data_IF_333086722687
#
_entry.id   IF_333086722687
#
_cell.length_a   1.000
_cell.length_b   1.000
_cell.length_c   1.000
_cell.angle_alpha   90.00
_cell.angle_beta   90.00
_cell.angle_gamma   90.00
#
_symmetry.space_group_name_H-M   'P 1'
#
loop_
_entity.id
_entity.type
_entity.pdbx_description
1 polymer ?
#
# COMPACT_ATOMS: atom_id res chain seq x y z
N UNK A 1 -4.17 34.46 -28.26
CA UNK A 1 -4.27 33.10 -27.85
C UNK A 1 -2.89 31.90 -28.55
N UNK A 2 -1.81 32.16 -27.19
CA UNK A 2 -1.00 31.48 -27.19
C UNK A 2 -1.69 29.80 -26.94
N UNK A 3 -0.90 29.03 -27.28
CA UNK A 3 -1.40 27.70 -26.76
C UNK A 3 0.13 27.37 -26.02
N UNK A 4 -0.12 27.06 -24.94
CA UNK A 4 1.46 26.99 -24.09
C UNK A 4 1.38 25.92 -24.00
N UNK A 5 2.90 25.28 -24.78
CA UNK A 5 2.87 23.61 -24.66
C UNK A 5 2.92 23.30 -23.05
N UNK A 6 2.35 22.63 -22.56
CA UNK A 6 2.98 21.74 -20.87
C UNK A 6 4.12 21.30 -21.38
N UNK A 7 4.53 21.39 -20.58
CA UNK A 7 6.04 20.53 -20.55
C UNK A 7 6.00 18.99 -20.16
N UNK A 8 6.24 18.27 -20.75
CA UNK A 8 6.08 17.03 -20.72
C UNK A 8 7.34 16.43 -19.45
N UNK A 9 6.29 15.98 -18.31
CA UNK A 9 6.51 15.87 -16.86
C UNK A 9 8.11 14.98 -17.18
N UNK A 10 9.13 15.45 -16.76
CA UNK A 10 10.44 14.69 -17.26
C UNK A 10 10.38 13.20 -16.29
N UNK A 11 10.75 12.30 -17.69
CA UNK A 11 10.60 10.99 -17.19
C UNK A 11 11.54 10.17 -16.14
N UNK A 12 12.78 11.03 -16.71
CA UNK A 12 13.78 10.14 -16.50
C UNK A 12 14.69 10.09 -14.91
N UNK A 13 14.23 10.35 -13.65
CA UNK A 13 14.14 10.81 -12.73
C UNK A 13 14.19 9.27 -12.22
N UNK A 14 14.69 8.63 -11.49
CA UNK A 14 14.08 7.32 -11.32
C UNK A 14 12.65 6.65 -10.33
N UNK A 15 11.98 5.89 -11.45
CA UNK A 15 10.74 6.32 -10.71
C UNK A 15 10.35 5.15 -10.02
N UNK A 16 10.63 5.37 -8.61
CA UNK A 16 10.25 4.75 -7.46
C UNK A 16 8.34 4.66 -6.98
N UNK A 17 8.08 3.51 -6.49
CA UNK A 17 6.93 3.61 -6.33
C UNK A 17 6.54 2.42 -5.02
N UNK A 18 6.41 3.03 -3.72
CA UNK A 18 6.28 1.53 -2.35
C UNK A 18 4.92 1.03 -3.09
N UNK A 19 5.20 -0.50 -3.25
CA UNK A 19 4.27 -1.54 -3.42
C UNK A 19 4.28 -2.35 -2.37
N UNK A 20 4.64 -2.40 -0.84
CA UNK A 20 4.62 -2.95 0.49
C UNK A 20 4.15 -1.81 0.93
N UNK A 21 2.95 -1.43 2.00
CA UNK A 21 3.55 -0.13 2.70
C UNK A 21 1.42 -0.49 3.55
N UNK A 22 1.94 -0.22 5.06
CA UNK A 22 1.25 -0.24 5.90
C UNK A 22 0.13 0.94 6.05
N UNK A 23 -0.92 0.96 6.45
CA UNK A 23 -1.77 2.46 6.98
C UNK A 23 -2.32 1.99 8.28
N UNK A 24 -3.11 2.81 8.95
CA UNK A 24 -3.62 2.97 9.84
C UNK A 24 -4.46 1.62 10.28
N UNK A 25 -5.10 0.56 9.49
CA UNK A 25 -5.29 -0.40 9.33
C UNK A 25 -4.81 -1.33 9.64
N UNK A 26 -3.01 -1.35 9.84
CA UNK A 26 -2.69 -2.02 10.06
C UNK A 26 -2.58 -2.03 11.78
N UNK A 27 -3.57 -2.27 12.12
CA UNK A 27 -4.24 -1.56 13.82
C UNK A 27 -3.16 -2.43 14.74
N UNK A 28 -2.28 -3.03 14.77
CA UNK A 28 -1.01 -3.49 15.39
C UNK A 28 0.26 -2.40 15.59
N UNK A 29 0.20 -1.96 14.66
CA UNK A 29 1.80 -1.16 14.23
C UNK A 29 1.75 -0.42 12.83
N UNK A 30 0.60 -0.03 12.16
CA UNK A 30 0.60 0.92 11.14
C UNK A 30 0.46 1.98 11.46
N UNK A 31 0.80 3.25 10.65
CA UNK A 31 0.72 4.62 11.43
C UNK A 31 0.46 5.25 9.87
N UNK A 32 0.59 5.21 9.11
CA UNK A 32 0.01 6.11 7.44
C UNK A 32 -1.57 6.31 8.02
N UNK A 33 -1.92 7.90 7.81
CA UNK A 33 -2.90 8.09 7.53
C UNK A 33 -3.20 8.24 6.26
N UNK A 34 -4.38 8.12 5.60
CA UNK A 34 -4.47 8.00 4.07
C UNK A 34 -4.63 9.23 3.55
N UNK A 35 -4.90 10.92 4.27
CA UNK A 35 -4.68 12.28 3.52
C UNK A 35 -2.96 12.36 4.13
N UNK A 36 -2.83 12.51 4.68
CA UNK A 36 -0.52 12.85 5.00
C UNK A 36 -0.30 11.85 4.15
N UNK A 37 -0.54 10.63 4.01
CA UNK A 37 0.00 9.57 3.01
C UNK A 37 0.34 9.80 1.41
N UNK A 38 -1.21 10.47 1.35
CA UNK A 38 -1.44 10.49 -0.33
C UNK A 38 -0.66 11.97 -0.53
N UNK A 39 -0.39 13.08 0.42
CA UNK A 39 -0.23 14.23 0.23
C UNK A 39 1.69 14.03 -0.04
N UNK A 40 1.75 13.12 1.00
CA UNK A 40 3.37 12.75 0.76
C UNK A 40 3.97 12.07 -0.66
N UNK A 41 3.46 10.81 -0.94
CA UNK A 41 3.42 10.57 -2.05
C UNK A 41 3.55 11.52 -3.43
N UNK A 42 2.57 11.99 -3.36
CA UNK A 42 2.50 13.42 -4.50
C UNK A 42 3.85 14.24 -4.28
N UNK A 43 4.03 14.84 -3.21
CA UNK A 43 5.28 15.71 -2.65
C UNK A 43 6.36 14.87 -3.03
N UNK A 44 6.48 13.89 -2.84
CA UNK A 44 7.61 12.91 -3.71
C UNK A 44 7.84 12.60 -5.09
N UNK A 45 6.67 13.14 -5.99
CA UNK A 45 6.66 12.68 -7.41
C UNK A 45 6.00 11.57 -7.79
N UNK A 46 5.44 10.59 -6.98
CA UNK A 46 5.03 9.47 -6.91
C UNK A 46 3.54 9.40 -8.00
N UNK A 47 3.61 8.13 -8.85
CA UNK A 47 2.31 8.26 -9.48
C UNK A 47 1.21 7.12 -9.25
N UNK A 48 1.83 6.48 -8.61
CA UNK A 48 1.13 5.44 -7.92
C UNK A 48 1.80 5.25 -6.19
N UNK A 49 0.86 3.64 -5.45
CA UNK A 49 0.98 3.82 -4.40
C UNK A 49 0.45 2.47 -4.01
N UNK A 50 1.25 1.05 -3.40
CA UNK A 50 0.35 0.25 -3.28
C UNK A 50 -0.54 0.19 -1.58
N UNK A 51 -1.53 -0.16 -1.09
CA UNK A 51 -1.74 -0.58 0.16
C UNK A 51 -1.71 -2.20 0.08
N UNK A 52 -0.93 -2.54 1.81
CA UNK A 52 -0.72 -3.74 1.88
C UNK A 52 -1.19 -4.20 3.36
N UNK A 53 -1.85 -3.71 3.87
CA UNK A 53 -1.96 -4.16 5.06
C UNK A 53 -1.84 -5.45 6.21
N UNK A 54 -1.93 -5.46 6.93
CA UNK A 54 -1.10 -7.08 8.09
C UNK A 54 -2.84 -7.38 8.17
N UNK A 55 -2.67 -8.96 6.83
CA UNK A 55 -3.90 -9.94 7.18
C UNK A 55 -5.31 -9.08 6.84
N UNK A 56 -5.46 -7.93 6.28
CA UNK A 56 -7.07 -7.45 6.02
C UNK A 56 -6.88 -6.51 5.01
N UNK A 57 -8.08 -5.58 4.67
CA UNK A 57 -8.16 -5.14 3.71
C UNK A 57 -9.30 -4.12 4.14
N UNK A 58 -9.54 -3.98 5.29
CA UNK A 58 -10.17 -2.39 5.72
C UNK A 58 -10.70 -1.34 5.25
N UNK A 59 -9.55 -0.41 5.18
CA UNK A 59 -8.91 0.25 4.52
C UNK A 59 -9.23 0.51 2.75
N UNK A 60 -8.99 -0.39 2.63
CA UNK A 60 -9.08 -0.80 0.79
C UNK A 60 -9.58 0.57 0.04
N UNK A 61 -11.07 0.66 0.38
CA UNK A 61 -12.00 1.65 -0.25
C UNK A 61 -12.01 2.58 0.18
N UNK A 62 -11.33 3.22 1.19
CA UNK A 62 -10.86 4.98 1.67
C UNK A 62 -9.75 5.14 1.01
N UNK A 63 -8.54 4.23 1.25
CA UNK A 63 -7.60 4.29 0.70
C UNK A 63 -7.64 4.76 -0.90
N UNK A 64 -8.38 3.61 -1.69
CA UNK A 64 -9.07 3.87 -3.28
C UNK A 64 -9.14 5.30 -3.49
N UNK A 65 -10.34 5.94 -2.59
CA UNK A 65 -11.17 7.47 -2.96
C UNK A 65 -10.19 8.06 -2.70
N UNK A 66 -9.29 7.75 -1.51
CA UNK A 66 -7.99 9.29 -1.31
C UNK A 66 -7.03 9.10 -2.09
N UNK A 67 -6.69 8.16 -2.58
CA UNK A 67 -5.32 7.89 -3.93
C UNK A 67 -5.92 9.12 -5.20
N UNK A 68 -7.43 8.60 -5.18
CA UNK A 68 -7.69 8.64 -6.59
C UNK A 68 -8.43 10.59 -6.50
N UNK A 69 -8.40 10.76 -5.55
CA UNK A 69 -8.70 12.15 -5.35
C UNK A 69 -7.36 12.94 -5.80
N UNK A 70 -6.13 12.58 -5.10
CA UNK A 70 -4.98 13.08 -5.04
C UNK A 70 -4.34 13.23 -6.62
N UNK A 71 -5.26 12.39 -7.39
CA UNK A 71 -4.22 11.91 -9.00
C UNK A 71 -3.06 10.64 -8.73
N UNK A 72 -3.43 10.16 -7.97
CA UNK A 72 -2.43 8.55 -7.88
C UNK A 72 -3.11 7.58 -7.91
N UNK A 73 -2.29 6.49 -8.67
CA UNK A 73 -2.59 5.41 -9.09
C UNK A 73 -3.12 4.41 -7.55
N UNK A 74 -4.08 4.22 -7.07
CA UNK A 74 -3.99 2.97 -6.20
C UNK A 74 -3.81 1.70 -6.52
N UNK A 75 -2.92 1.09 -5.78
CA UNK A 75 -2.72 -0.62 -5.95
C UNK A 75 -3.42 -1.13 -4.72
N UNK A 76 -4.28 -2.18 -4.87
CA UNK A 76 -4.54 -2.65 -3.91
C UNK A 76 -4.08 -4.18 -3.55
N UNK A 77 -3.69 -4.19 -2.36
CA UNK A 77 -2.84 -5.28 -2.12
C UNK A 77 -3.17 -5.66 -0.57
N UNK A 78 -2.56 -6.87 -0.45
CA UNK A 78 -2.43 -7.63 1.22
C UNK A 78 -1.30 -7.64 1.64
N UNK A 79 -0.70 -7.75 2.83
CA UNK A 79 0.42 -8.53 3.64
C UNK A 79 -0.68 -10.11 3.86
N UNK A 80 -0.88 -10.68 3.08
CA UNK A 80 -1.48 -12.06 3.88
C UNK A 80 -0.63 -13.32 4.82
N UNK A 81 -1.29 -13.36 6.25
CA UNK A 81 -0.44 -14.27 7.06
C UNK A 81 -0.76 -15.96 6.29
N UNK A 82 0.54 -16.05 6.31
CA UNK A 82 0.27 -17.98 5.29
C UNK A 82 0.82 -18.55 6.28
N UNK A 83 -0.35 -20.12 6.60
CA UNK A 83 0.12 -21.13 7.02
C UNK A 83 1.50 -22.19 6.92
N UNK A 84 2.46 -22.45 8.04
CA UNK A 84 3.22 -23.54 7.21
C UNK A 84 2.84 -24.68 6.88
N UNK A 85 1.34 -24.75 6.96
CA UNK A 85 0.90 -26.46 6.37
C UNK A 85 -0.56 -25.93 6.11
N UNK A 86 -1.61 -26.84 6.98
CA UNK A 86 -3.25 -26.61 7.26
C UNK A 86 -3.73 -24.91 7.65
N UNK A 87 -4.55 -24.31 7.08
CA UNK A 87 -4.52 -23.17 7.76
C UNK A 87 -5.83 -23.53 8.76
N UNK A 88 -6.74 -24.55 9.24
CA UNK A 88 -6.92 -24.80 9.95
C UNK A 88 -6.47 -26.03 10.86
N UNK A 89 -5.14 -26.17 10.77
CA UNK A 89 -4.39 -26.96 11.99
C UNK A 89 -4.60 -26.01 13.32
N UNK A 90 -4.75 -25.86 14.26
CA UNK A 90 -4.28 -25.71 15.94
C UNK A 90 -3.79 -25.88 16.65
N UNK A 91 -2.90 -26.63 16.30
CA UNK A 91 -1.85 -27.17 17.11
C UNK A 91 -1.28 -26.21 17.63
N UNK A 92 -1.05 -26.04 18.72
CA UNK A 92 0.10 -25.00 19.60
C UNK A 92 1.27 -25.61 19.47
N UNK A 93 2.16 -25.32 18.74
CA UNK A 93 3.79 -25.27 18.69
C UNK A 93 4.82 -24.38 19.45
N UNK A 94 4.10 -22.98 19.93
CA UNK A 94 4.75 -22.36 20.18
C UNK A 94 4.73 -21.10 19.50
N UNK A 95 6.27 -20.75 19.44
CA UNK A 95 6.46 -19.11 18.39
C UNK A 95 7.24 -19.72 17.33
N UNK A 96 7.71 -20.86 16.79
CA UNK A 96 8.14 -20.79 16.23
C UNK A 96 7.11 -20.98 15.02
N UNK A 97 6.16 -21.68 14.66
CA UNK A 97 5.08 -21.22 13.67
C UNK A 97 4.00 -20.29 13.47
N UNK A 98 4.34 -19.10 13.65
CA UNK A 98 3.46 -17.89 13.89
C UNK A 98 3.64 -17.60 12.79
N UNK A 99 3.37 -18.40 11.28
CA UNK A 99 3.28 -17.82 10.04
C UNK A 99 4.27 -17.05 8.97
N UNK A 100 4.22 -17.19 8.13
CA UNK A 100 4.63 -16.15 6.90
C UNK A 100 3.69 -15.20 6.68
N UNK A 101 4.75 -13.77 6.01
CA UNK A 101 4.16 -12.87 5.62
C UNK A 101 4.59 -13.60 4.44
N UNK A 102 2.81 -12.67 3.55
CA UNK A 102 3.42 -12.84 1.76
C UNK A 102 2.79 -11.40 0.94
N UNK A 103 3.36 -10.57 1.05
CA UNK A 103 2.78 -9.45 -0.02
C UNK A 103 1.99 -9.83 -1.29
N UNK A 104 0.70 -9.81 -1.74
CA UNK A 104 0.06 -9.97 -2.72
C UNK A 104 -0.67 -8.53 -2.92
N UNK A 105 -0.40 -8.04 -4.61
CA UNK A 105 -1.34 -7.37 -5.32
C UNK A 105 -2.24 -7.66 -6.77
#
# INVERSE_FOLDING_TARGET
>A
MEGGIVPAKDRRAARFVHLHLHSEYSLLDGGNRFGPLTARVKELGMEAVALTDHGNLHGAMEFHAAARAAGIKPILGIEAYVAPGDRRDRTHTGIADGGFHLVLL
#
